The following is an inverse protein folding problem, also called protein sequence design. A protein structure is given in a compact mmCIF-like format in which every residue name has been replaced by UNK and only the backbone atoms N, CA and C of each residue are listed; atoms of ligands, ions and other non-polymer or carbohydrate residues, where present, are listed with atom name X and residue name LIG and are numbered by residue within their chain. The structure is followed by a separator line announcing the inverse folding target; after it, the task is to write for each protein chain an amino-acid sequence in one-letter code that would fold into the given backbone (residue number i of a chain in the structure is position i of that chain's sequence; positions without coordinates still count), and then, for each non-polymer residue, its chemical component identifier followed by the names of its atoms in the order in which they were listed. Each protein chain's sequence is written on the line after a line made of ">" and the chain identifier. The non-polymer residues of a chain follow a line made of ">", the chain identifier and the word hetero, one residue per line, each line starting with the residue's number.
data_IF_947979092517
#
_entry.id   IF_947979092517
#
_cell.length_a   1.000
_cell.length_b   1.000
_cell.length_c   1.000
_cell.angle_alpha   90.00
_cell.angle_beta   90.00
_cell.angle_gamma   90.00
#
_symmetry.space_group_name_H-M   'P 1'
#
loop_
_entity.id
_entity.type
_entity.pdbx_description
1 polymer ?
#
# COMPACT_ATOMS: atom_id res chain seq x y z
N UNK A 1 -19.73 -69.35 12.36
CA UNK A 1 -20.16 -68.36 13.15
C UNK A 1 -18.56 -67.33 13.52
N UNK A 2 -19.14 -65.85 13.78
CA UNK A 2 -18.29 -64.89 14.06
C UNK A 2 -16.83 -65.33 14.69
N UNK A 3 -16.16 -64.73 14.13
CA UNK A 3 -15.60 -63.20 14.67
C UNK A 3 -14.64 -62.31 14.16
N UNK A 4 -15.09 -61.54 13.44
CA UNK A 4 -14.44 -60.13 12.98
C UNK A 4 -13.62 -59.17 14.60
N UNK A 5 -12.10 -59.51 14.24
CA UNK A 5 -11.27 -58.30 14.98
C UNK A 5 -10.35 -57.85 14.10
N UNK A 6 -11.34 -56.40 13.58
CA UNK A 6 -10.56 -55.17 13.01
C UNK A 6 -9.42 -54.55 13.73
N UNK A 7 -8.38 -54.72 13.74
CA UNK A 7 -7.69 -54.01 14.76
C UNK A 7 -6.74 -52.43 13.85
N UNK A 8 -7.79 -51.49 14.37
CA UNK A 8 -7.93 -50.09 14.69
C UNK A 8 -6.82 -49.73 14.30
N UNK A 9 -5.49 -49.39 14.00
CA UNK A 9 -4.26 -48.29 13.85
C UNK A 9 -4.18 -47.00 14.54
N UNK A 10 -4.29 -46.56 15.82
CA UNK A 10 -4.59 -45.67 16.29
C UNK A 10 -3.97 -44.45 15.07
N UNK A 11 -4.96 -43.36 14.81
CA UNK A 11 -4.38 -42.00 14.38
C UNK A 11 -4.47 -41.10 15.07
N UNK A 12 -2.75 -40.79 15.14
CA UNK A 12 -2.27 -39.45 16.28
C UNK A 12 -2.81 -38.43 15.55
N UNK A 13 -3.91 -37.78 16.44
CA UNK A 13 -3.88 -36.59 15.69
C UNK A 13 -3.11 -35.47 15.92
N UNK A 14 -2.03 -34.92 15.51
CA UNK A 14 -1.18 -33.69 15.70
C UNK A 14 -2.14 -32.95 15.96
N UNK A 15 -2.36 -32.49 17.18
CA UNK A 15 -2.82 -31.27 17.67
C UNK A 15 -1.38 -30.19 17.69
N UNK A 16 -1.21 -29.95 16.70
CA UNK A 16 -0.19 -28.29 16.46
C UNK A 16 -0.63 -27.42 17.28
N UNK A 17 -0.44 -27.12 18.08
CA UNK A 17 -0.55 -26.03 19.02
C UNK A 17 -0.51 -24.58 17.95
N UNK A 18 -1.14 -24.62 17.46
CA UNK A 18 -1.84 -23.03 16.75
C UNK A 18 -1.57 -22.17 18.04
N UNK A 19 -0.65 -21.39 18.16
CA UNK A 19 -0.87 -19.92 18.95
C UNK A 19 -2.18 -19.38 18.25
N UNK A 20 -3.51 -19.42 18.46
CA UNK A 20 -4.63 -19.01 17.85
C UNK A 20 -4.80 -17.36 18.16
N UNK A 21 -4.39 -16.78 16.87
CA UNK A 21 -4.26 -15.56 16.53
C UNK A 21 -6.09 -15.17 17.05
N UNK A 22 -5.61 -14.08 17.67
CA UNK A 22 -7.30 -13.90 18.63
C UNK A 22 -8.14 -13.22 17.55
N UNK A 23 -9.35 -13.02 17.31
CA UNK A 23 -10.24 -12.56 16.40
C UNK A 23 -10.15 -11.04 16.31
N UNK A 24 -9.55 -10.40 17.11
CA UNK A 24 -9.45 -8.72 17.47
C UNK A 24 -8.02 -8.42 16.59
N UNK A 25 -6.78 -9.13 16.77
CA UNK A 25 -5.49 -9.72 16.34
C UNK A 25 -5.61 -9.70 14.73
N UNK A 26 -6.47 -10.63 14.72
CA UNK A 26 -7.08 -10.79 12.74
C UNK A 26 -7.10 -9.65 12.25
N UNK A 27 -8.27 -8.76 12.85
CA UNK A 27 -8.82 -8.05 12.29
C UNK A 27 -7.94 -6.40 12.15
N UNK A 28 -7.33 -6.05 13.09
CA UNK A 28 -6.01 -5.45 13.22
C UNK A 28 -5.14 -5.90 11.77
N UNK A 29 -4.59 -6.97 12.37
CA UNK A 29 -3.49 -7.46 10.98
C UNK A 29 -4.48 -7.09 9.63
N UNK A 30 -5.63 -7.74 9.31
CA UNK A 30 -6.76 -7.47 7.88
C UNK A 30 -5.94 -6.36 7.77
N UNK A 31 -6.77 -5.08 8.57
CA UNK A 31 -6.38 -3.34 8.23
C UNK A 31 -5.58 -3.07 7.93
N UNK A 32 -4.41 -3.79 8.67
CA UNK A 32 -2.93 -3.24 8.47
C UNK A 32 -2.41 -3.61 6.94
N UNK A 33 -3.07 -4.61 6.82
CA UNK A 33 -2.44 -5.49 4.94
C UNK A 33 -3.39 -4.40 4.12
N UNK A 34 -4.37 -4.09 4.46
CA UNK A 34 -5.23 -2.94 3.42
C UNK A 34 -4.92 -1.88 3.59
N UNK A 35 -4.26 -1.33 4.52
CA UNK A 35 -3.81 -0.39 4.40
C UNK A 35 -1.89 -0.45 3.66
N UNK A 36 -1.14 -1.23 3.80
CA UNK A 36 -0.09 -1.49 3.09
C UNK A 36 0.05 -1.69 1.75
N UNK A 37 -1.38 -2.56 1.28
CA UNK A 37 -1.73 -3.16 -0.16
C UNK A 37 -1.75 -1.85 -1.17
N UNK A 38 -2.68 -0.60 -0.77
CA UNK A 38 -2.55 0.50 -1.50
C UNK A 38 -0.79 1.52 -1.54
N UNK A 39 -0.04 1.26 -0.51
CA UNK A 39 1.21 1.58 -0.24
C UNK A 39 2.03 0.92 -1.67
N UNK A 40 1.76 -0.50 -1.46
CA UNK A 40 2.81 -1.25 -2.45
C UNK A 40 2.07 -1.49 -3.90
N UNK A 41 1.17 -1.13 -4.04
CA UNK A 41 0.41 -0.66 -5.38
C UNK A 41 0.82 0.57 -6.01
N UNK A 42 1.14 1.55 -5.58
CA UNK A 42 2.21 2.64 -5.39
C UNK A 42 3.44 2.39 -5.49
N UNK A 43 3.77 1.97 -5.10
CA UNK A 43 5.69 2.20 -4.68
C UNK A 43 6.18 1.52 -6.13
N UNK A 44 6.05 0.98 -7.01
CA UNK A 44 6.48 1.05 -8.31
C UNK A 44 6.21 2.06 -9.24
N UNK A 45 5.41 3.01 -9.23
CA UNK A 45 4.88 4.25 -9.76
C UNK A 45 6.31 5.08 -9.80
N UNK A 46 6.73 5.31 -8.62
CA UNK A 46 7.60 5.90 -8.12
C UNK A 46 9.19 5.90 -9.07
N UNK A 47 9.56 5.02 -9.51
CA UNK A 47 10.28 5.20 -10.62
C UNK A 47 10.06 5.66 -11.73
N UNK A 48 8.84 5.34 -12.28
CA UNK A 48 7.71 5.65 -13.15
C UNK A 48 7.45 7.63 -12.86
N UNK A 49 7.35 7.93 -12.08
CA UNK A 49 7.18 9.46 -11.73
C UNK A 49 8.82 10.00 -12.17
N UNK A 50 9.85 9.51 -11.72
CA UNK A 50 11.09 10.38 -11.76
C UNK A 50 10.94 9.87 -13.49
N UNK A 51 10.61 9.30 -13.96
CA UNK A 51 11.12 9.27 -15.73
C UNK A 51 10.53 10.43 -16.30
N UNK A 52 8.99 10.12 -15.70
CA UNK A 52 7.77 11.03 -16.46
C UNK A 52 8.47 12.90 -16.39
N UNK A 53 9.04 12.96 -14.95
CA UNK A 53 9.59 14.26 -14.50
C UNK A 53 10.35 14.58 -15.75
N UNK A 54 12.10 14.06 -15.72
CA UNK A 54 13.03 13.68 -16.38
C UNK A 54 12.77 14.10 -17.94
N UNK A 55 11.32 13.10 -18.47
CA UNK A 55 11.08 13.25 -20.09
C UNK A 55 10.60 14.81 -19.73
N UNK A 56 9.49 15.66 -19.13
CA UNK A 56 8.63 16.68 -19.22
C UNK A 56 9.97 17.76 -19.18
N UNK A 57 11.02 17.46 -18.11
CA UNK A 57 12.18 18.80 -18.27
C UNK A 57 13.08 18.77 -19.43
N UNK A 58 13.15 17.73 -20.06
CA UNK A 58 13.51 17.98 -21.44
C UNK A 58 12.39 18.37 -22.55
N UNK A 59 11.20 18.53 -22.56
CA UNK A 59 10.12 18.79 -23.68
C UNK A 59 9.81 20.32 -22.86
N UNK A 60 10.24 21.10 -21.83
CA UNK A 60 9.79 22.02 -21.64
C UNK A 60 11.09 22.72 -21.35
N UNK A 61 12.46 22.28 -21.86
CA UNK A 61 13.65 22.88 -22.31
C UNK A 61 13.89 22.90 -23.59
N UNK A 62 12.98 22.74 -24.08
CA UNK A 62 12.66 23.00 -25.99
C UNK A 62 12.33 23.95 -26.23
N UNK A 63 12.57 24.92 -27.37
CA UNK A 63 12.24 26.13 -27.92
C UNK A 63 10.30 26.29 -28.03
N UNK A 64 9.67 27.25 -27.98
CA UNK A 64 8.50 27.68 -27.79
C UNK A 64 7.71 27.08 -28.59
N UNK A 65 7.35 26.00 -29.47
CA UNK A 65 6.71 25.71 -30.17
C UNK A 65 6.13 24.01 -29.94
N UNK A 66 6.64 23.82 -28.68
CA UNK A 66 6.13 22.28 -27.91
C UNK A 66 4.81 22.30 -27.78
N UNK A 67 4.38 20.74 -28.80
CA UNK A 67 2.61 20.57 -28.50
C UNK A 67 3.33 18.92 -27.76
N UNK A 68 2.36 19.19 -26.59
CA UNK A 68 1.48 20.14 -26.12
C UNK A 68 2.28 21.37 -25.46
N UNK A 69 1.06 22.14 -25.01
CA UNK A 69 1.30 23.73 -24.32
C UNK A 69 2.96 23.63 -23.69
N UNK A 70 3.50 24.35 -23.43
CA UNK A 70 4.50 24.38 -22.06
C UNK A 70 3.56 24.62 -21.05
N UNK A 71 2.69 25.46 -21.29
CA UNK A 71 2.27 25.55 -19.52
C UNK A 71 1.89 23.79 -18.85
N UNK A 72 1.33 23.44 -19.99
CA UNK A 72 0.44 21.73 -19.69
C UNK A 72 1.64 20.79 -18.98
N UNK A 73 2.67 20.84 -19.75
CA UNK A 73 3.94 20.13 -19.67
C UNK A 73 4.51 21.06 -18.20
N UNK A 74 4.50 21.92 -17.97
CA UNK A 74 5.04 21.92 -16.09
C UNK A 74 3.49 21.94 -15.15
N UNK A 75 2.42 22.25 -15.46
CA UNK A 75 1.41 21.62 -14.68
C UNK A 75 1.51 19.79 -14.77
N UNK A 76 1.98 19.24 -15.45
CA UNK A 76 1.90 17.50 -15.50
C UNK A 76 3.23 17.63 -14.85
N UNK A 77 4.04 17.90 -14.99
CA UNK A 77 5.27 18.19 -13.77
C UNK A 77 5.42 18.25 -12.75
N UNK A 78 4.60 19.51 -11.81
CA UNK A 78 4.23 19.60 -10.56
C UNK A 78 3.18 18.84 -10.18
N UNK A 79 2.53 18.09 -10.89
CA UNK A 79 1.42 17.40 -10.33
C UNK A 79 2.18 15.77 -9.87
N UNK A 80 2.86 15.30 -10.66
CA UNK A 80 4.12 14.25 -10.29
C UNK A 80 4.59 14.25 -8.71
N UNK A 81 5.60 15.78 -9.42
CA UNK A 81 6.10 15.79 -7.84
C UNK A 81 5.43 16.12 -6.37
N UNK A 82 3.98 16.33 -6.81
CA UNK A 82 3.11 16.70 -5.60
C UNK A 82 2.52 15.08 -4.89
N UNK A 83 2.77 13.70 -6.06
CA UNK A 83 2.25 13.29 -5.77
C UNK A 83 3.69 12.11 -5.32
N UNK A 84 4.68 12.34 -5.38
CA UNK A 84 5.85 12.00 -5.23
C UNK A 84 5.67 12.19 -3.56
N UNK A 85 5.68 13.62 -3.12
CA UNK A 85 5.73 14.26 -1.92
C UNK A 85 4.37 13.86 -0.99
N UNK A 86 3.45 13.03 -1.63
CA UNK A 86 2.43 13.12 -1.19
C UNK A 86 2.39 11.63 -0.81
N UNK A 87 3.19 10.89 -1.04
CA UNK A 87 3.46 9.54 -0.67
C UNK A 87 4.90 9.13 0.32
N UNK A 88 5.88 10.24 0.31
CA UNK A 88 6.79 10.61 1.31
C UNK A 88 6.48 10.69 2.49
N UNK A 89 5.11 12.27 2.35
CA UNK A 89 4.43 12.46 3.77
C UNK A 89 3.89 11.49 4.39
N UNK A 90 3.04 10.72 3.63
CA UNK A 90 2.20 9.46 3.85
C UNK A 90 3.09 8.87 4.89
N UNK A 91 4.34 8.06 4.18
CA UNK A 91 4.93 7.28 4.62
C UNK A 91 5.28 7.77 6.17
N UNK A 92 6.27 9.30 6.50
CA UNK A 92 6.54 9.78 7.37
C UNK A 92 5.67 9.64 8.24
N UNK A 93 4.45 10.22 8.30
CA UNK A 93 3.43 10.38 8.90
C UNK A 93 2.60 8.97 9.62
N UNK A 94 2.68 7.68 8.65
CA UNK A 94 2.20 6.57 9.48
C UNK A 94 3.46 6.08 10.27
N UNK A 95 4.93 6.20 9.92
CA UNK A 95 6.11 5.54 10.36
C UNK A 95 5.66 6.06 12.26
N UNK A 96 5.55 7.49 11.97
CA UNK A 96 5.89 8.58 13.05
C UNK A 96 5.03 7.59 13.74
N UNK A 97 3.27 7.94 13.89
CA UNK A 97 2.06 7.28 14.31
C UNK A 97 1.87 5.43 14.66
N UNK A 98 2.37 5.17 13.74
CA UNK A 98 2.74 3.67 14.46
C UNK A 98 4.29 2.92 14.20
N UNK A 99 4.87 3.27 14.93
CA UNK A 99 6.21 3.32 15.37
C UNK A 99 6.60 1.71 15.77
N UNK A 100 5.93 0.78 16.09
CA UNK A 100 5.59 -0.58 16.60
C UNK A 100 5.19 -1.52 15.44
N UNK A 101 4.61 -1.35 14.80
CA UNK A 101 3.83 -1.99 13.89
C UNK A 101 3.91 -3.12 13.29
N UNK A 102 5.97 -3.46 13.24
CA UNK A 102 6.11 -4.02 12.90
C UNK A 102 6.85 -5.28 14.40
N UNK A 103 6.82 -4.74 15.46
CA UNK A 103 7.18 -5.44 16.90
C UNK A 103 5.95 -6.20 16.99
N UNK A 104 6.16 -7.58 17.29
CA UNK A 104 5.41 -8.50 18.19
C UNK A 104 4.44 -7.55 19.43
N UNK A 105 3.35 -7.74 19.45
CA UNK A 105 2.80 -6.85 20.71
C UNK A 105 1.88 -8.32 21.49
N UNK A 106 1.86 -8.13 23.25
CA UNK A 106 1.69 -9.10 23.88
C UNK A 106 -0.22 -8.29 24.02
N UNK A 107 -0.76 -8.18 23.67
CA UNK A 107 -2.00 -7.49 23.64
C UNK A 107 -3.41 -7.96 23.98
N UNK A 108 -4.26 -7.97 24.87
CA UNK A 108 -5.56 -8.67 25.06
C UNK A 108 -6.15 -7.87 24.03
N UNK A 109 -7.81 -8.57 23.96
CA UNK A 109 -8.36 -8.35 22.58
C UNK A 109 -9.03 -7.11 22.68
N UNK A 110 -9.08 -6.52 23.59
CA UNK A 110 -9.69 -5.16 23.72
C UNK A 110 -8.18 -4.02 23.39
N UNK A 111 -7.65 -4.13 24.07
CA UNK A 111 -6.07 -3.34 23.43
C UNK A 111 -6.12 -3.41 21.75
N UNK A 112 -6.26 -5.07 21.12
CA UNK A 112 -6.16 -4.87 19.45
C UNK A 112 -7.16 -4.07 18.97
N UNK A 113 -8.64 -4.31 19.48
CA UNK A 113 -9.93 -3.62 19.08
C UNK A 113 -9.39 -1.70 19.17
N UNK A 114 -8.81 -1.53 20.37
CA UNK A 114 -8.52 0.29 20.06
C UNK A 114 -7.83 0.04 19.27
N UNK A 115 -6.44 -0.27 18.68
CA UNK A 115 -5.80 -0.44 17.59
C UNK A 115 -5.90 -0.46 16.47
N UNK A 116 -6.88 -1.28 16.52
CA UNK A 116 -7.97 -1.27 14.68
C UNK A 116 -8.58 0.16 14.95
N UNK A 117 -9.40 -0.06 15.40
CA UNK A 117 -10.13 1.37 15.36
C UNK A 117 -9.58 2.97 14.66
N UNK A 118 -7.91 2.83 15.97
CA UNK A 118 -7.29 3.89 15.42
C UNK A 118 -6.55 4.21 13.81
N UNK A 119 -6.23 2.48 13.42
CA UNK A 119 -6.00 2.27 12.02
C UNK A 119 -6.59 2.51 11.35
N UNK A 120 -8.36 2.25 11.35
CA UNK A 120 -9.36 2.23 10.07
C UNK A 120 -9.18 3.96 9.20
N UNK A 121 -8.77 4.79 10.16
CA UNK A 121 -8.65 5.97 8.76
C UNK A 121 -7.18 5.73 7.93
N UNK A 122 -6.21 5.43 8.04
CA UNK A 122 -4.99 5.38 7.05
C UNK A 122 -5.76 3.97 5.99
N UNK A 123 -6.98 3.63 6.31
CA UNK A 123 -7.31 3.58 4.56
C UNK A 123 -7.46 3.88 3.80
N UNK A 124 -8.25 5.07 4.09
CA UNK A 124 -9.21 6.24 3.32
C UNK A 124 -6.94 7.31 3.28
N UNK A 125 -6.62 7.27 3.88
CA UNK A 125 -5.12 7.84 3.65
C UNK A 125 -4.29 7.56 2.46
N UNK A 126 -4.01 5.89 2.37
CA UNK A 126 -3.13 5.18 2.05
C UNK A 126 -3.70 5.17 0.48
N UNK A 127 -4.97 4.96 0.26
CA UNK A 127 -5.81 5.12 -1.27
C UNK A 127 -5.99 6.54 -1.57
N UNK A 128 -5.79 7.33 -0.90
CA UNK A 128 -5.89 8.30 -1.55
C UNK A 128 -4.95 9.13 -2.16
N UNK A 129 -3.72 8.30 -1.30
CA UNK A 129 -2.27 8.71 -1.79
C UNK A 129 -1.82 7.73 -2.62
N UNK A 130 -2.56 6.60 -3.02
CA UNK A 130 -2.37 5.81 -4.13
C UNK A 130 -2.48 6.11 -4.95
N UNK A 131 -4.29 7.21 -5.09
CA UNK A 131 -5.10 7.07 -6.06
C UNK A 131 -4.08 8.83 -6.77
N UNK A 132 -3.77 9.76 -6.10
CA UNK A 132 -2.61 10.69 -6.44
C UNK A 132 -1.89 10.31 -7.35
N UNK A 133 -1.08 9.03 -6.76
CA UNK A 133 -0.03 8.70 -7.84
C UNK A 133 -0.10 8.37 -9.38
N UNK A 134 -1.43 7.22 -8.96
CA UNK A 134 -1.84 6.22 -10.23
C UNK A 134 -2.50 7.78 -11.54
N UNK A 135 -3.56 8.49 -10.82
CA UNK A 135 -3.85 9.71 -11.63
C UNK A 135 -2.74 10.60 -12.48
N UNK A 136 -1.70 11.09 -11.13
CA UNK A 136 -0.26 12.00 -11.77
C UNK A 136 -0.01 11.64 -12.80
N UNK A 137 0.30 10.39 -12.74
CA UNK A 137 1.46 9.05 -13.51
C UNK A 137 0.16 9.04 -15.18
N UNK A 138 -0.82 8.94 -15.08
CA UNK A 138 -1.50 8.51 -16.01
C UNK A 138 -1.53 9.76 -17.16
N UNK A 139 -1.78 11.34 -15.95
CA UNK A 139 -1.91 12.26 -17.37
C UNK A 139 -0.88 12.71 -17.48
N UNK A 140 0.33 12.86 -16.88
CA UNK A 140 1.31 13.31 -17.25
C UNK A 140 2.18 11.91 -19.16
N UNK A 141 1.28 10.48 -18.67
CA UNK A 141 1.67 9.74 -20.16
C UNK A 141 0.86 10.31 -21.31
N UNK A 142 -0.10 10.68 -20.48
CA UNK A 142 -1.02 10.96 -21.88
C UNK A 142 -0.51 12.31 -22.19
N UNK A 143 -0.09 13.21 -21.40
CA UNK A 143 0.25 14.64 -22.47
C UNK A 143 2.13 14.24 -23.01
N UNK A 144 2.51 13.30 -22.85
CA UNK A 144 3.84 12.77 -23.57
C UNK A 144 3.11 11.98 -24.23
N UNK A 145 2.35 10.84 -24.84
CA UNK A 145 1.81 10.32 -25.64
C UNK A 145 2.15 8.88 -25.55
N UNK A 146 2.23 8.75 -24.05
CA UNK A 146 2.84 7.33 -23.56
C UNK A 146 2.23 6.15 -23.65
N UNK A 147 2.20 4.99 -23.99
CA UNK A 147 1.37 4.16 -23.34
C UNK A 147 1.13 3.60 -21.52
#
# INVERSE_FOLDING_TARGET
>A
MKKIIVLFSVFAVLVSCQNETSPAEKEYNDTLKEVFDYHDEAMPKMGEIADLIAKLEVQIASDSDSNPPKEELVMAKERLEQAHDHMMAWMKDFSENYPDVHKARDFNNEQWAEENERLQPEISSAKEMRDDVFESVAKAKKILGEK
#
